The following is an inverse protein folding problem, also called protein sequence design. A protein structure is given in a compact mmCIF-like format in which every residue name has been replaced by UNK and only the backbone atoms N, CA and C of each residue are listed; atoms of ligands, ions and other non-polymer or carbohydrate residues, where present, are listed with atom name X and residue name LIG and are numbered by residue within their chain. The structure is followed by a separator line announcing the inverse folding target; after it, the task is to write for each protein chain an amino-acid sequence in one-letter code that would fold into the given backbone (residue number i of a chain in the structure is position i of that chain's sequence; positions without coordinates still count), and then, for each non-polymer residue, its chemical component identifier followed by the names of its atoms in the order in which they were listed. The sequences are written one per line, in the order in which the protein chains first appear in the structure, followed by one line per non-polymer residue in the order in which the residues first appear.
data_IF_059095724818
#
_entry.id   IF_059095724818
#
_cell.length_a   1.000
_cell.length_b   1.000
_cell.length_c   1.000
_cell.angle_alpha   90.00
_cell.angle_beta   90.00
_cell.angle_gamma   90.00
#
_symmetry.space_group_name_H-M   'P 1'
#
loop_
_entity.id
_entity.type
_entity.pdbx_description
1 polymer ?
#
# COMPACT_ATOMS: atom_id res chain seq x y z
N UNK A 1 17.18 18.35 -5.25
CA UNK A 1 18.34 17.62 -5.85
C UNK A 1 18.17 15.82 -5.76
N UNK A 2 17.45 15.58 -7.07
CA UNK A 2 16.89 14.32 -6.84
C UNK A 2 18.12 12.96 -7.14
N UNK A 3 18.54 12.69 -5.90
CA UNK A 3 19.49 11.89 -6.10
C UNK A 3 19.11 10.31 -6.90
N UNK A 4 20.05 10.19 -7.47
CA UNK A 4 20.00 8.89 -8.22
C UNK A 4 18.92 7.61 -7.37
N UNK A 5 17.58 6.87 -7.88
CA UNK A 5 16.93 6.16 -7.35
C UNK A 5 17.58 4.86 -7.61
N UNK A 6 18.48 4.16 -6.41
CA UNK A 6 18.99 2.46 -7.25
C UNK A 6 17.80 1.59 -6.99
N UNK A 7 17.87 0.49 -7.73
CA UNK A 7 17.23 -0.70 -7.63
C UNK A 7 18.34 -1.95 -6.46
N UNK A 8 17.41 -2.06 -5.58
CA UNK A 8 17.89 -3.09 -4.58
C UNK A 8 16.62 -3.71 -4.15
N UNK A 9 17.36 -4.63 -3.90
CA UNK A 9 15.78 -6.15 -2.68
C UNK A 9 14.89 -4.93 -1.73
N UNK A 10 15.21 -4.01 -1.34
CA UNK A 10 14.99 -2.71 -0.14
C UNK A 10 13.82 -1.75 -0.73
N UNK A 11 14.23 -1.70 -2.32
CA UNK A 11 13.31 -0.93 -2.80
C UNK A 11 11.76 -1.21 -3.27
N UNK A 12 10.75 -0.37 -2.50
CA UNK A 12 9.50 -0.62 -2.50
C UNK A 12 8.68 0.58 -3.60
N UNK A 13 8.09 -0.23 -4.70
CA UNK A 13 7.69 0.30 -5.40
C UNK A 13 6.51 0.75 -5.15
N UNK A 14 5.43 0.20 -4.04
CA UNK A 14 4.61 1.83 -3.79
C UNK A 14 5.37 2.91 -2.81
N UNK A 15 6.46 2.86 -2.64
CA UNK A 15 7.39 4.10 -2.04
C UNK A 15 7.34 5.03 -3.58
N UNK A 16 7.03 4.91 -4.50
CA UNK A 16 7.49 5.77 -5.36
C UNK A 16 6.39 6.27 -6.15
N UNK A 17 6.43 7.56 -6.38
CA UNK A 17 5.60 8.24 -7.26
C UNK A 17 5.48 8.27 -8.53
N UNK A 18 4.37 8.45 -9.40
CA UNK A 18 4.93 8.27 -10.64
C UNK A 18 6.06 8.91 -11.80
N UNK A 19 6.22 9.78 -10.75
CA UNK A 19 7.36 11.13 -11.69
C UNK A 19 8.84 9.68 -11.22
N UNK A 20 9.30 9.80 -10.24
CA UNK A 20 10.38 8.93 -9.26
C UNK A 20 10.32 7.40 -10.20
N UNK A 21 9.14 7.10 -10.50
CA UNK A 21 9.27 5.48 -11.31
C UNK A 21 9.69 5.73 -12.75
N UNK A 22 9.32 6.73 -13.25
CA UNK A 22 9.40 7.60 -14.50
C UNK A 22 11.00 7.72 -14.43
N UNK A 23 11.26 8.04 -13.55
CA UNK A 23 13.07 8.63 -13.50
C UNK A 23 13.53 7.28 -13.51
N UNK A 24 13.20 6.00 -12.76
CA UNK A 24 13.76 4.74 -12.17
C UNK A 24 14.03 4.31 -13.56
N UNK A 25 12.76 4.42 -14.00
CA UNK A 25 12.98 3.66 -16.27
C UNK A 25 14.05 4.39 -17.00
N UNK A 26 14.11 5.81 -16.92
CA UNK A 26 14.70 6.62 -17.45
C UNK A 26 16.75 5.97 -17.15
N UNK A 27 16.51 5.91 -15.78
CA UNK A 27 18.32 5.58 -15.30
C UNK A 27 17.98 3.93 -15.45
N UNK A 28 17.77 3.02 -15.92
CA UNK A 28 17.82 1.73 -16.52
C UNK A 28 17.68 1.53 -17.80
N UNK A 29 18.03 3.17 -18.39
CA UNK A 29 17.85 2.96 -20.26
C UNK A 29 16.44 2.52 -20.81
N UNK A 30 15.38 2.22 -19.72
CA UNK A 30 13.56 1.62 -20.05
C UNK A 30 13.16 3.50 -21.01
N UNK A 31 11.67 3.12 -21.72
CA UNK A 31 11.15 3.77 -22.06
C UNK A 31 10.48 4.51 -21.10
N UNK A 32 10.17 6.39 -20.96
CA UNK A 32 9.15 6.52 -20.21
C UNK A 32 7.38 5.99 -19.63
N UNK A 33 7.04 5.74 -20.98
CA UNK A 33 6.16 5.10 -20.96
C UNK A 33 5.80 3.56 -20.01
N UNK A 34 6.56 3.09 -19.97
CA UNK A 34 6.72 1.91 -18.87
C UNK A 34 6.96 1.99 -17.92
N UNK A 35 6.78 2.96 -16.91
CA UNK A 35 6.76 3.76 -15.86
C UNK A 35 4.65 3.79 -15.69
N UNK A 36 4.26 3.89 -16.81
CA UNK A 36 3.10 4.38 -16.89
C UNK A 36 2.01 3.14 -16.74
N UNK A 37 2.96 1.98 -17.80
CA UNK A 37 2.25 0.37 -17.87
C UNK A 37 2.57 -0.41 -16.36
N UNK A 38 3.59 -0.22 -15.85
CA UNK A 38 3.48 -0.54 -13.97
C UNK A 38 2.78 -0.01 -13.23
N UNK A 39 2.60 1.29 -13.51
CA UNK A 39 1.43 2.30 -12.09
C UNK A 39 -0.05 1.67 -12.21
N UNK A 40 -0.40 1.68 -14.34
CA UNK A 40 -1.44 1.01 -14.51
C UNK A 40 -1.76 -0.71 -13.26
N UNK A 41 -0.40 -1.64 -13.93
CA UNK A 41 -0.57 -2.84 -12.62
C UNK A 41 -0.68 -2.87 -11.49
N UNK A 42 -0.12 -1.79 -10.74
CA UNK A 42 0.16 -1.41 -9.49
C UNK A 42 -1.21 -0.82 -8.90
N UNK A 43 -1.78 -0.05 -9.29
CA UNK A 43 -3.18 0.83 -9.17
C UNK A 43 -4.88 0.05 -9.37
N UNK A 44 -4.50 -0.42 -11.03
CA UNK A 44 -5.81 0.03 -11.66
C UNK A 44 -5.95 -1.76 -11.69
N UNK A 45 -4.58 -2.44 -11.77
CA UNK A 45 -5.19 -4.43 -12.04
C UNK A 45 -4.77 -4.80 -10.63
N UNK A 46 -4.19 -4.25 -9.58
CA UNK A 46 -3.69 -4.55 -8.17
C UNK A 46 -3.26 -5.68 -8.25
N UNK A 47 -2.00 -5.73 -9.17
CA UNK A 47 -0.76 -6.64 -9.32
C UNK A 47 -0.11 -7.04 -8.15
N UNK A 48 -0.02 -7.97 -7.69
CA UNK A 48 0.94 -8.52 -6.24
C UNK A 48 2.40 -8.58 -6.62
N UNK A 49 2.24 -9.41 -7.99
CA UNK A 49 3.69 -9.85 -8.57
C UNK A 49 4.13 -9.49 -10.03
N UNK A 50 5.47 -8.68 -10.23
CA UNK A 50 5.80 -8.05 -11.28
C UNK A 50 5.49 -8.96 -12.56
N UNK A 51 5.86 -10.55 -12.34
CA UNK A 51 5.35 -11.75 -13.28
C UNK A 51 4.26 -11.16 -13.21
N UNK A 52 3.27 -11.21 -13.01
CA UNK A 52 1.76 -10.84 -14.03
C UNK A 52 2.00 -9.28 -14.65
N UNK A 53 2.90 -8.96 -14.93
CA UNK A 53 2.82 -7.49 -15.45
C UNK A 53 2.82 -7.86 -17.43
N UNK A 54 1.97 -8.21 -17.86
CA UNK A 54 2.08 -9.09 -19.65
C UNK A 54 2.69 -8.21 -20.03
N UNK A 55 2.24 -7.09 -20.33
CA UNK A 55 2.97 -6.04 -21.23
C UNK A 55 4.13 -5.73 -20.75
N UNK A 56 4.87 -5.34 -20.08
CA UNK A 56 6.28 -5.59 -19.99
C UNK A 56 7.02 -6.47 -20.32
N UNK A 57 8.29 -5.98 -20.41
CA UNK A 57 9.31 -6.94 -20.73
C UNK A 57 9.74 -8.25 -20.24
N UNK A 58 9.82 -9.73 -20.51
CA UNK A 58 10.40 -10.62 -19.26
C UNK A 58 11.79 -10.21 -18.92
N UNK A 59 12.51 -9.62 -19.28
CA UNK A 59 13.98 -9.22 -18.72
C UNK A 59 13.48 -8.28 -18.02
N UNK A 60 12.75 -6.98 -17.94
CA UNK A 60 12.24 -5.92 -17.22
C UNK A 60 11.42 -6.90 -15.97
N UNK A 61 10.28 -7.41 -15.95
CA UNK A 61 9.80 -8.04 -15.01
C UNK A 61 10.90 -8.90 -14.18
N UNK A 62 11.79 -9.25 -14.59
CA UNK A 62 12.46 -10.27 -14.17
C UNK A 62 13.67 -9.20 -13.18
N UNK A 63 14.30 -8.04 -13.57
CA UNK A 63 14.77 -7.04 -12.70
C UNK A 63 13.41 -6.64 -11.52
N UNK A 64 12.39 -6.21 -11.99
CA UNK A 64 11.71 -5.85 -10.80
C UNK A 64 11.64 -6.83 -10.04
N UNK A 65 11.24 -7.91 -10.30
CA UNK A 65 10.94 -8.82 -9.11
C UNK A 65 12.31 -9.26 -8.60
N UNK A 66 13.63 -9.27 -9.14
CA UNK A 66 14.82 -9.40 -8.46
C UNK A 66 15.55 -8.38 -7.24
N UNK A 67 14.99 -6.96 -7.58
CA UNK A 67 15.72 -5.76 -7.37
C UNK A 67 14.27 -5.02 -7.09
N UNK A 68 13.47 -5.33 -6.72
CA UNK A 68 12.21 -4.64 -5.84
C UNK A 68 11.48 -5.15 -5.10
N UNK A 69 10.89 -4.57 -4.25
CA UNK A 69 9.53 -5.67 -3.67
C UNK A 69 8.40 -5.09 -3.97
N UNK A 70 6.90 -5.18 -3.00
CA UNK A 70 5.43 -4.79 -3.10
C UNK A 70 5.13 -4.90 -1.81
N UNK A 71 5.32 -3.71 -0.67
CA UNK A 71 4.97 -4.15 0.48
C UNK A 71 3.73 -5.40 0.63
N UNK A 72 4.20 -6.36 1.15
CA UNK A 72 2.97 -7.47 1.55
C UNK A 72 2.24 -7.29 3.23
N UNK A 73 1.23 -6.82 2.94
CA UNK A 73 0.20 -6.74 4.04
C UNK A 73 -0.66 -8.04 4.50
N UNK A 74 0.17 -8.30 5.24
CA UNK A 74 -1.04 -10.33 5.75
C UNK A 74 -1.44 -9.84 7.73
N UNK A 75 -2.73 -9.59 7.30
CA UNK A 75 -3.39 -9.31 8.11
C UNK A 75 -2.96 -10.52 9.45
N UNK A 76 -2.75 -9.59 11.17
CA UNK A 76 -2.51 -11.14 12.07
C UNK A 76 -3.81 -10.81 12.69
N UNK A 77 -4.54 -10.06 12.77
CA UNK A 77 -6.29 -10.77 13.36
C UNK A 77 -7.41 -9.55 12.13
N UNK A 78 -8.13 -10.12 12.71
CA UNK A 78 -9.54 -9.17 11.47
C UNK A 78 -10.83 -9.64 13.16
N UNK A 79 -11.70 -8.44 12.67
CA UNK A 79 -12.89 -8.24 13.51
C UNK A 79 -14.05 -7.68 12.82
N UNK A 80 -15.09 -8.41 13.01
CA UNK A 80 -16.55 -7.85 12.02
C UNK A 80 -17.52 -6.97 12.83
N UNK A 81 -18.26 -6.24 12.44
CA UNK A 81 -19.45 -5.59 13.34
C UNK A 81 -20.28 -6.36 13.34
N UNK A 82 -21.43 -6.63 13.86
CA UNK A 82 -23.09 -7.41 14.62
C UNK A 82 -23.74 -7.43 13.33
N UNK A 83 -23.54 -5.93 12.46
CA UNK A 83 -24.74 -6.33 11.22
C UNK A 83 -22.92 -6.65 9.92
N UNK A 84 -22.02 -6.45 9.97
CA UNK A 84 -21.00 -7.07 9.04
C UNK A 84 -20.56 -5.86 8.10
N UNK A 85 -20.99 -4.69 8.45
CA UNK A 85 -21.08 -3.77 7.54
C UNK A 85 -19.47 -3.30 7.55
N UNK A 86 -18.84 -3.78 8.78
CA UNK A 86 -17.29 -3.15 9.47
C UNK A 86 -16.71 -3.95 9.74
N UNK A 87 -15.21 -4.03 9.03
CA UNK A 87 -14.48 -4.84 9.73
C UNK A 87 -13.13 -3.84 9.15
N UNK A 88 -12.65 -4.21 10.91
CA UNK A 88 -11.24 -4.54 11.31
C UNK A 88 -10.29 -4.94 10.84
N UNK A 89 -8.90 -4.58 10.58
CA UNK A 89 -7.73 -5.49 9.95
C UNK A 89 -6.98 -5.14 11.15
N UNK A 90 -6.08 -5.43 11.44
CA UNK A 90 -4.89 -5.79 12.15
C UNK A 90 -3.69 -5.85 11.77
N UNK A 91 -3.06 -5.12 11.06
CA UNK A 91 -1.80 -5.80 10.41
C UNK A 91 -0.35 -5.58 10.99
N UNK A 92 0.67 -6.59 10.66
CA UNK A 92 1.89 -6.45 11.49
C UNK A 92 3.02 -5.76 10.30
N UNK A 93 4.16 -5.13 10.44
CA UNK A 93 4.85 -4.23 9.73
C UNK A 93 6.14 -5.25 9.69
N UNK A 94 6.87 -4.56 9.00
CA UNK A 94 8.28 -6.13 8.90
C UNK A 94 8.94 -5.64 10.21
N UNK A 95 8.91 -4.51 10.82
CA UNK A 95 9.73 -4.03 12.47
C UNK A 95 8.73 -4.78 13.35
N UNK A 96 7.60 -5.27 12.89
CA UNK A 96 6.48 -6.02 14.29
C UNK A 96 5.93 -4.98 14.13
N UNK A 97 5.63 -3.72 14.50
CA UNK A 97 4.80 -2.66 14.52
C UNK A 97 3.68 -3.34 13.96
N UNK A 98 2.94 -3.09 15.00
CA UNK A 98 0.88 -3.06 14.49
C UNK A 98 0.44 -1.99 13.86
N UNK A 99 -0.64 -2.09 12.88
CA UNK A 99 -1.24 -1.06 12.93
C UNK A 99 -2.30 -0.96 12.51
N UNK A 100 -3.89 -0.94 12.32
CA UNK A 100 -5.49 -0.64 12.08
C UNK A 100 -5.49 -0.37 10.77
N UNK A 101 -6.65 -0.56 10.36
CA UNK A 101 -6.85 -0.61 8.88
C UNK A 101 -8.66 -1.12 8.82
N UNK A 102 -9.59 0.11 8.80
CA UNK A 102 -11.22 -0.58 9.06
C UNK A 102 -11.54 -0.43 6.99
N UNK A 103 -12.41 -1.00 7.06
CA UNK A 103 -13.27 -0.93 5.90
C UNK A 103 -14.65 -1.11 6.23
N UNK A 104 -15.36 0.15 5.66
CA UNK A 104 -17.03 0.62 5.71
C UNK A 104 -17.56 0.57 5.29
N UNK A 105 -18.55 -0.03 5.15
CA UNK A 105 -19.23 -0.45 4.14
C UNK A 105 -20.76 0.51 3.84
N UNK A 106 -21.04 1.18 3.34
CA UNK A 106 -22.72 2.35 3.29
C UNK A 106 -22.80 2.05 1.78
N UNK A 107 -24.46 2.19 1.98
CA UNK A 107 -25.18 1.83 0.81
C UNK A 107 -24.45 2.33 -0.78
N UNK A 108 -23.84 3.42 -0.66
CA UNK A 108 -23.50 4.38 -1.78
C UNK A 108 -21.72 3.94 -2.31
N UNK A 109 -21.12 3.62 -0.61
CA UNK A 109 -19.38 4.38 -0.47
C UNK A 109 -18.87 3.11 0.08
N UNK A 110 -17.62 2.47 -0.05
CA UNK A 110 -16.77 1.90 0.58
C UNK A 110 -15.75 2.56 0.95
N UNK A 111 -15.22 3.23 2.55
CA UNK A 111 -14.83 4.09 2.79
C UNK A 111 -13.45 3.41 4.19
N UNK A 112 -12.66 3.27 3.37
CA UNK A 112 -10.95 2.76 4.40
C UNK A 112 -10.41 3.79 4.95
N UNK A 113 -10.78 3.46 6.51
CA UNK A 113 -9.55 4.16 7.52
C UNK A 113 -8.40 3.64 7.48
N UNK A 114 -7.35 4.46 7.05
CA UNK A 114 -6.11 4.00 6.81
C UNK A 114 -5.14 4.72 8.45
N UNK A 115 -3.71 4.02 8.81
CA UNK A 115 -2.88 4.78 9.29
C UNK A 115 -1.87 5.29 8.98
N UNK A 116 -1.29 6.28 9.49
CA UNK A 116 -0.46 7.20 8.79
C UNK A 116 1.01 6.69 9.55
N UNK A 117 0.52 6.41 11.19
CA UNK A 117 1.94 6.33 11.88
C UNK A 117 1.79 5.02 12.93
N UNK A 118 2.37 4.28 13.28
CA UNK A 118 2.71 3.08 14.56
C UNK A 118 2.82 3.55 15.59
N UNK A 119 1.63 4.07 16.55
CA UNK A 119 1.18 4.97 17.41
C UNK A 119 0.76 6.67 17.15
N UNK A 120 0.98 7.44 18.13
CA UNK A 120 0.68 8.49 17.90
C UNK A 120 1.23 9.14 19.04
N UNK A 121 2.21 10.93 18.52
CA UNK A 121 2.71 10.95 19.57
C UNK A 121 2.18 12.32 20.25
N UNK A 122 0.76 12.66 19.40
CA UNK A 122 -0.01 13.87 20.18
C UNK A 122 -0.24 13.34 21.79
N UNK A 123 -0.71 12.41 22.13
CA UNK A 123 -0.86 12.54 23.05
C UNK A 123 -2.36 12.55 23.87
N UNK A 124 -3.65 12.34 22.98
CA UNK A 124 -4.65 13.00 23.13
C UNK A 124 -5.28 11.99 24.32
N UNK A 125 -5.74 12.17 25.64
CA UNK A 125 -6.00 11.65 26.61
C UNK A 125 -7.19 10.99 26.18
N UNK A 126 -8.04 10.98 25.59
CA UNK A 126 -9.17 10.26 24.93
C UNK A 126 -8.86 8.98 23.62
N UNK A 127 -7.52 9.27 23.02
CA UNK A 127 -7.31 8.41 22.11
C UNK A 127 -6.49 7.53 22.69
N UNK A 128 -6.99 5.81 22.35
CA UNK A 128 -6.22 4.78 22.73
C UNK A 128 -5.01 5.00 21.89
N UNK A 129 -4.37 5.30 20.71
CA UNK A 129 -3.44 5.55 19.63
C UNK A 129 -2.52 6.13 20.28
N UNK A 130 -3.03 7.58 21.08
CA UNK A 130 -2.71 8.43 21.63
C UNK A 130 -1.31 8.34 23.15
N UNK A 131 -2.58 7.13 23.72
CA UNK A 131 -1.92 6.81 25.01
C UNK A 131 -1.11 5.33 24.60
N UNK A 132 -0.97 5.17 23.29
CA UNK A 132 0.50 3.73 23.09
C UNK A 132 1.70 4.34 23.13
N UNK A 133 1.85 5.90 23.00
CA UNK A 133 2.87 6.98 22.41
C UNK A 133 2.60 6.14 21.04
N UNK A 134 4.50 7.11 20.39
CA UNK A 134 5.09 7.26 18.96
C UNK A 134 5.94 6.28 19.31
N UNK A 135 6.26 5.63 18.13
CA UNK A 135 7.09 4.76 16.99
C UNK A 135 7.52 4.99 16.34
N UNK A 136 7.36 5.41 14.89
CA UNK A 136 7.56 5.86 13.87
C UNK A 136 6.50 6.27 12.93
N UNK A 137 6.77 7.27 12.07
CA UNK A 137 6.02 7.10 10.87
C UNK A 137 5.80 6.13 9.56
N UNK A 138 4.43 6.17 9.03
CA UNK A 138 4.73 4.73 8.02
C UNK A 138 5.59 5.25 6.76
N UNK A 139 6.27 4.27 5.83
CA UNK A 139 6.37 4.84 4.67
C UNK A 139 5.33 4.63 3.69
N UNK A 140 5.41 5.40 2.55
CA UNK A 140 4.09 5.24 1.54
C UNK A 140 4.06 4.45 1.60
N UNK A 141 4.60 3.36 1.05
CA UNK A 141 4.46 1.91 0.83
C UNK A 141 3.13 1.13 1.49
N UNK A 142 3.81 1.69 2.81
CA UNK A 142 2.91 0.90 4.18
C UNK A 142 1.46 1.37 4.08
N UNK A 143 1.28 3.03 4.08
CA UNK A 143 0.13 3.59 3.58
C UNK A 143 -1.01 2.68 2.55
N UNK A 144 -0.04 2.88 1.25
CA UNK A 144 -0.93 2.29 0.17
C UNK A 144 -1.22 1.03 0.27
N UNK A 145 -0.07 0.30 0.83
CA UNK A 145 -0.43 -1.39 0.98
C UNK A 145 -1.62 -1.60 1.57
N UNK A 146 -2.19 -0.84 2.94
CA UNK A 146 -3.47 -0.87 3.44
C UNK A 146 -4.83 -0.50 2.18
N UNK A 147 -4.42 0.11 1.93
CA UNK A 147 -5.46 0.25 1.02
C UNK A 147 -5.68 -0.47 -0.71
N UNK A 148 -4.37 -0.97 -1.03
CA UNK A 148 -4.71 -2.02 -1.85
C UNK A 148 -4.82 -3.29 -1.29
N UNK A 149 -4.60 -3.82 -0.08
CA UNK A 149 -5.09 -4.56 0.72
C UNK A 149 -6.50 -5.06 0.55
N UNK A 150 -7.48 -3.91 1.07
CA UNK A 150 -8.84 -3.77 0.75
C UNK A 150 -9.64 -3.76 -0.59
N UNK A 151 -8.59 -3.09 -1.67
CA UNK A 151 -9.09 -2.75 -3.04
C UNK A 151 -9.16 -4.16 -3.64
N UNK A 152 -7.84 -4.97 -3.03
CA UNK A 152 -8.13 -6.54 -3.57
C UNK A 152 -9.21 -7.07 -3.49
N UNK A 153 -9.35 -7.23 -1.95
CA UNK A 153 -10.82 -7.84 -1.30
C UNK A 153 -12.20 -7.37 -1.50
N UNK A 154 -12.30 -5.95 -2.27
CA UNK A 154 -13.25 -5.25 -2.67
C UNK A 154 -13.47 -6.16 -4.19
N UNK A 155 -12.52 -6.10 -4.87
CA UNK A 155 -12.51 -6.35 -6.15
C UNK A 155 -12.49 -7.42 -6.38
N UNK A 156 -12.62 -8.57 -5.81
CA UNK A 156 -13.09 -9.97 -5.87
C UNK A 156 -14.40 -10.43 -5.26
N UNK A 157 -15.29 -9.32 -4.77
CA UNK A 157 -16.78 -8.99 -4.19
C UNK A 157 -17.64 -8.51 -6.01
N UNK A 158 -16.60 -7.23 -6.81
CA UNK A 158 -17.41 -6.86 -8.06
C UNK A 158 -17.29 -5.11 -7.15
N UNK A 159 -16.74 -5.06 -5.83
CA UNK A 159 -17.17 -3.43 -5.54
C UNK A 159 -15.35 -2.67 -5.61
N UNK A 160 -15.38 -1.64 -5.50
CA UNK A 160 -14.24 -0.55 -5.55
C UNK A 160 -14.02 -0.01 -3.73
N UNK A 161 -12.85 0.79 -3.83
CA UNK A 161 -12.79 1.69 -3.14
C UNK A 161 -13.19 2.99 -3.20
N UNK A 162 -14.20 3.50 -2.72
CA UNK A 162 -14.76 4.88 -3.27
C UNK A 162 -14.07 5.93 -2.41
N UNK A 163 -13.38 5.83 -1.45
CA UNK A 163 -13.43 7.14 -0.26
C UNK A 163 -12.36 6.14 0.47
N UNK A 164 -10.90 7.17 0.99
CA UNK A 164 -10.01 7.11 1.66
C UNK A 164 -10.17 7.89 3.50
N UNK A 165 -10.05 7.97 4.33
CA UNK A 165 -10.01 8.68 5.42
C UNK A 165 -8.51 8.55 5.90
N UNK A 166 -7.57 9.10 6.66
CA UNK A 166 -6.70 9.29 7.62
C UNK A 166 -6.71 9.52 8.91
N UNK A 167 -7.83 8.28 9.27
CA UNK A 167 -8.05 8.48 10.49
C UNK A 167 -7.85 7.21 11.65
N UNK A 168 -6.53 6.65 11.10
CA UNK A 168 -6.31 5.39 12.02
C UNK A 168 -5.10 5.54 12.61
#
# INVERSE_FOLDING_TARGET
MNKPIDLDTRLDLYDLSLAELTQLFKDMGEQAFRARQLWGWLYQRLATDPTEMTNLSKTLRTILTDRSRLTPLKPVSEQHSSDGQTKKLLFRLEDGQLVETVLMRYEKRRTLCVSTQAGCAMGCVFCATGQMGFMRHLTTGEIVAQVLYLARELAASGERVTNIVLMG
#
